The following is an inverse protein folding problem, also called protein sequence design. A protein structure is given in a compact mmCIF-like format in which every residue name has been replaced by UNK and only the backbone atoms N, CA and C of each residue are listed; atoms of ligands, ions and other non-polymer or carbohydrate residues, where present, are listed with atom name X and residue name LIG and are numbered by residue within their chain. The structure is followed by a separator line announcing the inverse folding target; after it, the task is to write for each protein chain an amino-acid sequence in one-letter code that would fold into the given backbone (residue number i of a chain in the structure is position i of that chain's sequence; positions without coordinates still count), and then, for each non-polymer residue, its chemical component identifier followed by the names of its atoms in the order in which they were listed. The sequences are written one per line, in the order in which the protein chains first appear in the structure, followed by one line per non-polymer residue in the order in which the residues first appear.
data_IF_810235568912
#
_entry.id   IF_810235568912
#
_cell.length_a   1.000
_cell.length_b   1.000
_cell.length_c   1.000
_cell.angle_alpha   90.00
_cell.angle_beta   90.00
_cell.angle_gamma   90.00
#
_symmetry.space_group_name_H-M   'P 1'
#
loop_
_entity.id
_entity.type
_entity.pdbx_description
1 polymer ?
#
# COMPACT_ATOMS: atom_id res chain seq x y z
N UNK A 1 5.87 -10.36 10.67
CA UNK A 1 6.12 -9.47 9.76
C UNK A 1 5.36 -9.36 8.57
N UNK A 2 5.30 -8.09 8.14
CA UNK A 2 4.47 -7.72 7.26
C UNK A 2 5.90 -7.90 5.80
N UNK A 3 5.41 -8.57 4.39
CA UNK A 3 6.23 -9.02 3.67
C UNK A 3 5.74 -8.69 2.05
N UNK A 4 5.82 -7.44 1.27
CA UNK A 4 5.06 -7.65 0.31
C UNK A 4 5.90 -7.28 -1.10
N UNK A 5 5.98 -7.68 -2.63
CA UNK A 5 6.85 -7.92 -3.21
C UNK A 5 5.73 -7.67 -4.55
N UNK A 6 6.58 -7.10 -5.67
CA UNK A 6 5.87 -7.39 -6.77
C UNK A 6 7.22 -7.05 -7.85
N UNK A 7 6.88 -7.27 -8.87
CA UNK A 7 7.96 -7.30 -10.14
C UNK A 7 7.37 -6.04 -10.98
N UNK A 8 8.44 -5.12 -11.25
CA UNK A 8 7.70 -3.80 -11.89
C UNK A 8 8.95 -3.75 -13.47
N UNK A 9 7.98 -3.69 -14.34
CA UNK A 9 8.80 -3.76 -15.83
C UNK A 9 9.15 -1.94 -16.23
N UNK A 10 10.23 -1.43 -15.23
CA UNK A 10 10.53 0.02 -15.53
C UNK A 10 11.98 -0.12 -15.22
N UNK A 11 12.75 1.41 -15.61
CA UNK A 11 14.10 1.52 -14.90
C UNK A 11 14.02 1.52 -13.46
N UNK A 12 15.35 0.92 -12.69
CA UNK A 12 15.64 1.12 -11.35
C UNK A 12 15.45 2.70 -11.33
N UNK A 13 16.34 3.69 -11.81
CA UNK A 13 16.11 4.87 -11.38
C UNK A 13 14.83 6.14 -11.79
N UNK A 14 13.67 5.34 -12.43
CA UNK A 14 12.50 6.04 -12.79
C UNK A 14 12.21 5.23 -10.87
N UNK A 15 12.00 4.07 -10.71
CA UNK A 15 11.02 3.06 -9.70
C UNK A 15 12.14 3.86 -8.19
N UNK A 16 13.13 3.74 -8.36
CA UNK A 16 14.14 4.50 -7.35
C UNK A 16 13.26 6.08 -6.97
N UNK A 17 13.21 7.14 -8.38
CA UNK A 17 13.04 8.04 -7.19
C UNK A 17 11.31 7.76 -7.11
N UNK A 18 10.02 7.35 -7.98
CA UNK A 18 8.88 7.21 -7.04
C UNK A 18 8.59 6.69 -6.05
N UNK A 19 9.86 5.87 -5.68
CA UNK A 19 9.32 5.55 -4.04
C UNK A 19 10.06 7.05 -3.00
N UNK A 20 11.26 6.85 -3.42
CA UNK A 20 11.98 8.10 -2.47
C UNK A 20 11.91 9.61 -2.08
N UNK A 21 11.50 9.62 -3.35
CA UNK A 21 10.91 11.21 -3.58
C UNK A 21 9.80 11.79 -2.68
N UNK A 22 9.04 11.93 -1.89
CA UNK A 22 8.51 12.47 -1.01
C UNK A 22 6.71 12.87 -1.82
N UNK A 23 7.52 13.71 -2.82
CA UNK A 23 6.09 14.29 -3.48
C UNK A 23 5.69 12.87 -4.31
N UNK A 24 6.14 12.05 -5.27
CA UNK A 24 5.70 11.55 -5.89
C UNK A 24 5.44 10.31 -5.05
N UNK A 25 5.59 9.56 -3.98
CA UNK A 25 5.56 8.46 -2.74
C UNK A 25 4.52 8.41 -2.18
N UNK A 26 3.70 10.04 -1.84
CA UNK A 26 2.63 9.97 -0.97
C UNK A 26 1.48 9.73 -2.23
N UNK A 27 1.61 9.83 -3.80
CA UNK A 27 0.68 9.81 -4.64
C UNK A 27 0.06 8.13 -4.61
N UNK A 28 1.03 7.18 -4.53
CA UNK A 28 0.52 6.11 -5.00
C UNK A 28 0.43 5.27 -3.69
N UNK A 29 1.06 5.67 -2.40
CA UNK A 29 0.88 4.60 -1.31
C UNK A 29 0.02 5.29 -0.53
N UNK A 30 -1.13 4.48 0.02
CA UNK A 30 -2.13 4.40 0.74
C UNK A 30 -1.83 4.53 2.77
N UNK A 31 -0.32 3.78 2.74
CA UNK A 31 -0.39 4.22 4.04
C UNK A 31 0.27 6.04 4.63
N UNK A 32 1.05 6.27 3.79
CA UNK A 32 1.34 7.68 3.71
C UNK A 32 0.52 9.33 3.10
N UNK A 33 -0.58 9.61 3.55
CA UNK A 33 -1.19 10.40 3.06
C UNK A 33 -0.22 11.90 2.78
N UNK A 34 1.04 12.57 3.56
CA UNK A 34 2.08 13.33 3.68
C UNK A 34 3.16 12.86 4.46
N UNK A 35 3.86 13.40 3.96
CA UNK A 35 5.36 12.84 3.84
C UNK A 35 6.54 14.41 3.88
N UNK A 36 6.62 14.97 4.95
CA UNK A 36 7.26 16.40 5.01
C UNK A 36 9.36 15.98 5.21
N UNK A 37 9.70 15.77 4.24
CA UNK A 37 10.64 16.18 4.71
C UNK A 37 11.86 16.94 5.90
N UNK A 38 12.71 16.14 6.49
CA UNK A 38 13.73 17.13 7.93
C UNK A 38 15.25 16.68 7.87
N UNK A 39 15.73 17.39 8.11
CA UNK A 39 16.98 17.26 8.19
C UNK A 39 17.72 16.08 8.70
N UNK A 40 18.87 15.26 7.82
CA UNK A 40 19.59 14.26 8.54
C UNK A 40 18.74 12.94 8.47
N UNK A 41 17.70 13.03 7.41
CA UNK A 41 17.22 11.67 6.81
C UNK A 41 16.08 11.58 7.93
N UNK A 42 15.46 12.73 8.65
CA UNK A 42 14.46 12.84 8.65
C UNK A 42 13.25 13.07 7.97
N UNK A 43 11.65 12.79 8.44
CA UNK A 43 10.59 13.35 7.86
C UNK A 43 9.34 12.88 8.35
N UNK A 44 8.45 13.56 8.74
CA UNK A 44 7.05 13.57 9.83
C UNK A 44 6.19 13.54 8.48
N UNK A 45 5.48 12.39 8.77
CA UNK A 45 3.84 11.59 7.33
C UNK A 45 3.05 11.83 8.66
N UNK A 46 1.57 12.07 7.62
CA UNK A 46 0.55 12.09 8.35
C UNK A 46 -0.37 11.07 7.23
N UNK A 47 -0.89 10.19 8.09
CA UNK A 47 -1.72 8.91 7.09
C UNK A 47 -3.45 9.39 7.85
N UNK A 48 -4.37 9.20 6.68
CA UNK A 48 -5.76 9.50 7.53
C UNK A 48 -6.35 7.69 7.26
N UNK A 49 -6.17 7.52 8.45
CA UNK A 49 -7.07 6.10 8.67
C UNK A 49 -8.30 5.70 8.81
N UNK A 50 -9.03 7.00 9.22
CA UNK A 50 -10.73 6.83 8.71
C UNK A 50 -11.06 8.28 8.15
N UNK A 51 -12.34 8.65 7.83
CA UNK A 51 -12.79 9.34 7.18
C UNK A 51 -12.32 10.58 8.84
N UNK A 52 -11.97 11.95 8.66
CA UNK A 52 -11.84 12.65 9.84
C UNK A 52 -10.93 12.17 10.61
N UNK A 53 -10.36 10.93 10.93
CA UNK A 53 -9.29 11.03 11.46
C UNK A 53 -7.48 10.95 11.19
N UNK A 54 -6.83 11.49 11.19
CA UNK A 54 -5.44 11.78 10.67
C UNK A 54 -4.26 11.54 11.87
N UNK A 55 -3.59 10.32 11.53
CA UNK A 55 -2.80 9.98 12.63
C UNK A 55 -1.30 10.68 12.15
N UNK A 56 -0.54 11.31 12.80
CA UNK A 56 0.77 11.43 12.48
C UNK A 56 2.29 11.16 13.22
N UNK A 57 2.92 10.59 12.00
CA UNK A 57 4.44 10.02 13.31
C UNK A 57 5.39 10.38 12.37
N UNK A 58 7.11 9.95 13.13
CA UNK A 58 8.32 10.64 12.63
C UNK A 58 8.47 9.32 12.04
N UNK A 59 9.44 10.02 11.36
CA UNK A 59 10.51 8.83 10.40
C UNK A 59 12.07 9.15 9.90
N UNK A 60 12.88 8.17 10.06
CA UNK A 60 14.22 8.67 10.23
C UNK A 60 14.75 7.23 8.98
N UNK A 61 15.35 7.88 7.88
CA UNK A 61 16.07 6.93 6.71
C UNK A 61 17.25 6.13 7.34
N UNK A 62 16.99 4.99 8.07
CA UNK A 62 18.28 4.71 8.69
C UNK A 62 19.98 4.40 7.61
N UNK A 63 19.03 4.42 6.36
CA UNK A 63 20.41 3.65 5.17
C UNK A 63 20.07 3.56 4.27
N UNK A 64 20.70 4.41 3.17
CA UNK A 64 20.43 3.40 1.85
C UNK A 64 21.70 2.61 1.46
N UNK A 65 21.77 1.69 0.67
CA UNK A 65 22.83 1.11 -0.07
C UNK A 65 22.51 0.64 -1.30
N UNK A 66 23.13 1.03 -2.31
CA UNK A 66 23.68 0.83 -3.97
C UNK A 66 25.03 -0.09 -3.94
N UNK A 67 24.51 -1.24 -5.00
CA UNK A 67 25.60 -2.16 -4.84
C UNK A 67 25.95 -2.36 -6.31
N UNK A 68 27.08 -2.81 -6.39
CA UNK A 68 27.66 -2.96 -8.11
C UNK A 68 26.98 -3.60 -9.28
N UNK A 69 26.39 -4.51 -8.39
CA UNK A 69 25.02 -5.73 -9.18
C UNK A 69 24.30 -5.11 -9.35
N UNK A 70 23.39 -3.59 -9.29
CA UNK A 70 22.32 -2.86 -9.79
C UNK A 70 21.14 -2.99 -8.42
N UNK A 71 21.78 -3.46 -7.74
CA UNK A 71 20.93 -4.05 -6.16
C UNK A 71 21.10 -2.82 -5.55
N UNK A 72 19.05 -2.33 -5.05
CA UNK A 72 19.56 -1.27 -4.23
C UNK A 72 18.81 -1.78 -2.78
N UNK A 73 18.72 -1.29 -1.28
CA UNK A 73 18.28 -1.21 -0.67
C UNK A 73 18.09 0.37 0.34
N UNK A 74 16.55 0.36 0.61
CA UNK A 74 16.62 1.51 1.18
C UNK A 74 16.03 1.33 2.65
N UNK A 75 16.71 1.38 3.59
CA UNK A 75 15.72 1.02 5.38
C UNK A 75 15.36 2.53 5.91
N UNK A 76 14.12 1.99 6.65
CA UNK A 76 13.39 3.09 7.65
C UNK A 76 13.24 2.79 8.83
N UNK A 77 13.57 3.87 9.82
CA UNK A 77 12.51 3.24 10.94
C UNK A 77 11.36 4.75 11.02
N UNK A 78 10.23 3.91 11.83
CA UNK A 78 9.14 4.69 12.08
C UNK A 78 8.54 4.76 12.91
N UNK A 79 7.85 5.79 13.72
CA UNK A 79 7.14 5.98 15.47
C UNK A 79 6.05 6.94 15.22
N UNK A 80 4.98 6.81 15.83
CA UNK A 80 4.10 7.67 15.88
C UNK A 80 3.82 7.70 17.54
N UNK A 81 4.17 9.34 17.91
CA UNK A 81 3.61 9.63 19.55
C UNK A 81 2.01 9.97 19.42
N UNK A 82 1.25 9.91 18.36
CA UNK A 82 -0.20 10.00 18.42
C UNK A 82 -0.78 8.98 19.17
N UNK A 83 -1.58 9.07 20.51
CA UNK A 83 -2.44 8.42 21.39
C UNK A 83 -3.47 7.45 20.36
N UNK A 84 -3.82 8.02 19.34
CA UNK A 84 -4.98 7.50 18.31
C UNK A 84 -3.81 6.29 17.83
N UNK A 85 -2.86 5.90 17.39
CA UNK A 85 -2.34 4.82 16.67
C UNK A 85 -1.82 3.48 17.12
N UNK A 86 -2.38 2.60 16.64
CA UNK A 86 -1.72 1.12 16.92
C UNK A 86 -0.38 1.27 16.67
N UNK A 87 -0.04 2.00 15.77
CA UNK A 87 1.65 1.51 15.73
C UNK A 87 1.97 2.96 16.75
N UNK A 88 3.54 1.72 18.10
CA UNK A 88 4.29 2.70 18.39
C UNK A 88 5.48 3.30 17.92
N UNK A 89 5.91 2.23 16.96
CA UNK A 89 7.14 2.19 16.41
C UNK A 89 7.38 0.86 15.68
N UNK A 90 8.01 1.12 14.59
CA UNK A 90 8.02 0.28 13.61
C UNK A 90 9.90 0.18 12.67
N UNK A 91 10.27 -0.42 12.08
CA UNK A 91 11.17 -0.59 10.88
C UNK A 91 10.91 -1.17 9.74
N UNK A 92 11.05 -0.86 8.42
CA UNK A 92 11.33 -1.68 7.35
C UNK A 92 12.66 -1.19 6.22
N UNK A 93 12.53 -2.07 5.54
CA UNK A 93 12.87 -1.60 4.38
C UNK A 93 12.74 -2.06 2.91
N UNK A 94 12.96 -1.45 2.09
CA UNK A 94 12.75 -1.72 0.79
C UNK A 94 13.99 -2.28 -0.24
N UNK A 95 13.80 -2.92 -1.03
CA UNK A 95 14.68 -3.86 -1.77
C UNK A 95 14.29 -3.65 -3.24
N UNK A 96 15.28 -3.52 -4.15
CA UNK A 96 15.10 -3.38 -5.39
C UNK A 96 16.32 -4.03 -6.25
N UNK A 97 15.86 -5.16 -6.62
CA UNK A 97 16.44 -6.08 -7.40
C UNK A 97 16.32 -6.68 -8.89
N UNK A 98 17.12 -6.05 -9.67
CA UNK A 98 17.34 -6.06 -11.41
C UNK A 98 16.86 -7.51 -11.84
N UNK A 99 16.24 -7.90 -12.67
CA UNK A 99 15.55 -9.23 -13.21
C UNK A 99 15.38 -8.83 -14.52
N UNK A 100 15.33 -10.10 -15.45
CA UNK A 100 15.26 -10.21 -16.86
C UNK A 100 13.92 -9.38 -17.02
N UNK A 101 12.77 -9.69 -16.26
CA UNK A 101 11.41 -9.55 -16.33
C UNK A 101 11.66 -7.69 -15.55
N UNK A 102 12.53 -7.08 -15.42
CA UNK A 102 12.12 -5.65 -14.89
C UNK A 102 12.86 -5.45 -13.27
N UNK A 103 12.27 -5.02 -12.20
CA UNK A 103 12.95 -4.55 -11.05
C UNK A 103 11.85 -5.51 -10.05
N UNK A 104 12.49 -6.28 -9.73
CA UNK A 104 11.72 -7.37 -8.00
C UNK A 104 11.39 -6.01 -7.06
N UNK A 105 10.86 -5.46 -6.70
CA UNK A 105 10.64 -4.66 -5.47
C UNK A 105 9.80 -5.38 -4.70
N UNK A 106 10.24 -4.90 -3.52
CA UNK A 106 9.84 -5.83 -2.24
C UNK A 106 10.31 -5.18 -0.91
N UNK A 107 9.18 -4.96 -0.18
CA UNK A 107 9.08 -4.62 1.19
C UNK A 107 8.93 -5.07 2.52
N UNK A 108 10.03 -5.45 3.36
CA UNK A 108 9.53 -6.39 4.57
C UNK A 108 9.55 -4.79 6.14
N UNK A 109 8.58 -5.23 6.58
CA UNK A 109 8.46 -4.28 8.16
C UNK A 109 8.24 -5.05 8.97
N UNK A 110 8.18 -4.34 10.25
CA UNK A 110 7.49 -4.74 11.32
C UNK A 110 7.17 -4.07 12.58
N UNK A 111 6.71 -3.97 13.34
CA UNK A 111 6.00 -3.02 14.14
C UNK A 111 5.50 -3.16 15.92
N UNK A 112 5.87 -2.47 16.28
CA UNK A 112 4.99 -2.85 17.71
C UNK A 112 3.92 -2.02 17.86
N UNK A 113 2.98 -2.67 18.57
CA UNK A 113 1.90 -2.26 18.76
C UNK A 113 1.55 -1.43 20.32
N UNK A 114 0.57 -0.13 20.22
CA UNK A 114 0.39 0.38 21.50
C UNK A 114 -0.52 -0.42 22.38
N UNK A 115 -0.95 -0.46 23.51
CA UNK A 115 -2.21 -0.74 24.46
C UNK A 115 -2.13 -2.56 24.76
N UNK A 116 -0.90 -3.07 24.92
CA UNK A 116 -0.39 -4.60 25.11
C UNK A 116 -1.28 -5.66 24.43
N UNK A 117 -2.00 -6.02 25.16
CA UNK A 117 -2.72 -7.10 25.24
C UNK A 117 -4.06 -6.56 24.09
N UNK A 118 -5.19 -5.53 24.42
CA UNK A 118 -5.49 -5.08 23.55
C UNK A 118 -5.44 -4.47 22.26
N UNK A 119 -3.82 -4.07 22.07
CA UNK A 119 -3.58 -3.59 20.77
C UNK A 119 -3.12 -4.91 19.79
N UNK A 120 -2.66 -6.36 20.32
CA UNK A 120 -2.28 -7.38 19.94
C UNK A 120 -3.36 -7.90 19.00
N UNK A 121 -4.41 -8.18 19.85
CA UNK A 121 -5.83 -8.38 19.21
C UNK A 121 -6.59 -7.15 18.05
N UNK A 122 -6.74 -6.14 18.15
CA UNK A 122 -6.60 -5.26 17.15
C UNK A 122 -5.63 -5.54 15.98
N UNK A 123 -4.15 -5.90 16.21
CA UNK A 123 -3.32 -6.41 15.71
C UNK A 123 -3.95 -7.18 14.18
N UNK A 124 -4.60 -8.07 14.98
CA UNK A 124 -4.56 -9.70 13.78
C UNK A 124 -5.60 -9.08 12.95
N UNK A 125 -6.55 -7.83 13.29
CA UNK A 125 -7.23 -7.65 12.10
C UNK A 125 -6.53 -6.89 11.34
N UNK A 126 -5.56 -5.33 12.05
CA UNK A 126 -5.26 -4.44 11.11
C UNK A 126 -4.19 -4.93 10.40
N UNK A 127 -2.69 -5.89 11.11
CA UNK A 127 -2.34 -6.63 10.15
C UNK A 127 -1.76 -6.34 8.65
N UNK A 128 -2.86 -8.28 8.74
CA UNK A 128 -3.73 -8.11 7.10
C UNK A 128 -4.12 -7.13 6.34
N UNK A 129 -4.35 -6.15 6.82
CA UNK A 129 -5.30 -4.93 6.36
C UNK A 129 -3.96 -4.01 6.02
N UNK A 130 -2.98 -3.44 6.91
CA UNK A 130 -2.16 -3.10 6.38
C UNK A 130 -1.00 -3.82 5.35
N UNK A 131 -0.93 -5.42 5.04
CA UNK A 131 -0.15 -5.89 4.20
C UNK A 131 -1.21 -5.91 2.83
N UNK A 132 -2.08 -6.03 2.74
CA UNK A 132 -3.10 -5.71 1.99
C UNK A 132 -3.18 -4.66 1.52
N UNK A 133 -3.14 -3.27 1.93
CA UNK A 133 -2.92 -1.71 1.42
C UNK A 133 -1.52 -1.58 1.03
N UNK A 134 -0.34 -1.72 1.49
CA UNK A 134 0.82 -2.20 0.87
C UNK A 134 1.01 -2.56 -0.28
N UNK A 135 0.59 -3.57 -0.63
CA UNK A 135 0.51 -4.73 -2.14
C UNK A 135 -0.71 -4.00 -2.57
N UNK A 136 -2.30 -3.12 -2.50
CA UNK A 136 -2.61 -2.35 -3.39
C UNK A 136 -1.78 -1.21 -3.77
N UNK A 137 -1.06 -0.93 -2.77
CA UNK A 137 -0.10 0.46 -3.26
C UNK A 137 1.01 0.30 -4.12
N UNK A 138 1.59 -0.88 -3.84
CA UNK A 138 2.45 -1.84 -4.96
C UNK A 138 1.98 -1.69 -6.31
N UNK A 139 0.80 -2.14 -7.08
CA UNK A 139 0.22 -2.32 -7.80
C UNK A 139 0.23 -0.87 -8.41
N UNK A 140 -0.42 -0.21 -7.21
CA UNK A 140 -0.51 1.27 -8.29
C UNK A 140 0.32 1.88 -8.86
N UNK A 141 1.46 1.69 -7.90
CA UNK A 141 3.03 1.94 -8.38
C UNK A 141 3.26 1.51 -9.83
N UNK A 142 2.96 0.05 -9.39
CA UNK A 142 3.17 -1.01 -10.85
C UNK A 142 2.38 -0.28 -11.89
N UNK A 143 1.25 -0.02 -11.82
CA UNK A 143 0.15 1.09 -13.48
C UNK A 143 1.02 1.88 -13.90
N UNK A 144 1.43 3.18 -12.36
CA UNK A 144 1.91 4.00 -13.39
C UNK A 144 3.11 4.05 -13.86
N UNK A 145 4.02 3.52 -13.27
CA UNK A 145 5.46 3.24 -14.19
C UNK A 145 5.24 2.23 -15.39
N UNK A 146 4.52 1.24 -15.44
CA UNK A 146 4.04 0.80 -16.15
C UNK A 146 3.34 0.79 -17.57
N UNK A 147 2.56 1.33 -17.02
CA UNK A 147 1.39 1.38 -17.92
C UNK A 147 0.94 3.16 -18.71
N UNK A 148 1.73 4.02 -17.58
CA UNK A 148 1.46 5.81 -17.10
C UNK A 148 0.12 6.02 -16.87
N UNK A 149 -0.23 4.92 -16.14
CA UNK A 149 -1.99 5.51 -15.79
C UNK A 149 -1.09 6.44 -13.77
N UNK A 150 -1.83 7.79 -13.64
CA UNK A 150 -1.04 8.51 -12.66
C UNK A 150 -1.79 7.71 -11.78
N UNK A 151 -1.62 8.25 -10.47
CA UNK A 151 -1.81 7.39 -8.64
C UNK A 151 -3.40 7.57 -8.92
N UNK A 152 -3.62 8.82 -9.40
CA UNK A 152 -5.46 9.62 -9.06
C UNK A 152 -6.45 9.45 -10.03
N UNK A 153 -5.86 8.37 -11.14
CA UNK A 153 -6.50 8.08 -12.37
C UNK A 153 -6.32 6.16 -11.57
N UNK A 154 -5.73 6.08 -11.49
CA UNK A 154 -5.42 4.38 -10.74
C UNK A 154 -6.85 4.29 -9.82
N UNK A 155 -6.88 5.37 -8.97
CA UNK A 155 -8.00 5.76 -7.59
C UNK A 155 -9.46 5.86 -8.44
N UNK A 156 -9.65 6.74 -9.28
CA UNK A 156 -10.55 6.74 -10.05
C UNK A 156 -11.15 5.77 -10.77
N UNK A 157 -10.21 4.55 -11.36
CA UNK A 157 -10.71 2.91 -12.04
C UNK A 157 -11.24 2.67 -10.27
N UNK A 158 -10.48 2.19 -9.23
CA UNK A 158 -10.98 1.85 -8.18
C UNK A 158 -12.16 2.16 -7.84
N UNK A 159 -12.56 3.27 -7.91
CA UNK A 159 -13.73 3.85 -7.34
C UNK A 159 -15.00 3.49 -8.58
N UNK A 160 -15.07 3.27 -9.38
CA UNK A 160 -15.96 3.25 -10.78
C UNK A 160 -16.10 1.71 -10.47
N UNK A 161 -14.82 1.16 -10.19
CA UNK A 161 -15.15 -0.37 -10.61
C UNK A 161 -15.60 -1.10 -9.54
N UNK A 162 -15.68 -0.03 -7.89
CA UNK A 162 -16.20 -0.76 -6.26
C UNK A 162 -17.76 -0.04 -6.93
N UNK A 163 -18.07 1.24 -7.28
CA UNK A 163 -19.22 2.00 -7.57
C UNK A 163 -20.12 0.76 -8.57
N UNK A 164 -19.39 0.09 -9.42
CA UNK A 164 -20.16 -0.50 -10.65
C UNK A 164 -20.38 -1.93 -9.89
N UNK A 165 -20.08 -2.37 -9.51
CA UNK A 165 -19.99 -3.67 -8.50
C UNK A 165 -21.21 -3.84 -7.49
N UNK A 166 -21.08 -2.41 -6.30
CA UNK A 166 -22.16 -2.07 -5.78
C UNK A 166 -23.07 -2.12 -6.25
N UNK A 167 -23.38 -1.18 -7.85
CA UNK A 167 -24.48 -1.11 -8.76
C UNK A 167 -25.12 -2.03 -9.02
N UNK A 168 -24.69 -3.26 -9.59
CA UNK A 168 -24.98 -4.54 -9.79
C UNK A 168 -25.99 -5.65 -8.56
N UNK A 169 -24.78 -5.39 -7.46
CA UNK A 169 -25.14 -5.93 -6.27
C UNK A 169 -27.29 -5.78 -5.55
N UNK A 170 -26.79 -3.93 -6.27
CA UNK A 170 -28.11 -2.87 -5.58
C UNK A 170 -29.21 -3.50 -6.22
N UNK A 171 -28.93 -3.70 -7.96
CA UNK A 171 -30.11 -3.59 -8.96
C UNK A 171 -30.83 -5.36 -8.57
N UNK A 172 -29.62 -5.89 -8.43
CA UNK A 172 -30.47 -7.76 -8.08
C UNK A 172 -31.02 -7.93 -6.38
N UNK A 173 -30.69 -6.88 -5.87
CA UNK A 173 -31.01 -6.82 -4.60
C UNK A 173 -32.87 -6.06 -4.31
N UNK A 174 -32.99 -5.05 -5.45
CA UNK A 174 -34.14 -4.55 -5.67
C UNK A 174 -35.38 -5.43 -6.57
N UNK A 175 -34.82 -6.36 -7.57
CA UNK A 175 -35.59 -6.64 -8.56
C UNK A 175 -35.75 -8.06 -8.13
N UNK A 176 -35.02 -8.47 -7.53
CA UNK A 176 -35.26 -10.11 -6.90
C UNK A 176 -35.27 -10.45 -5.70
N UNK A 177 -34.09 -11.42 -4.97
CA UNK A 177 -34.48 -11.97 -3.55
C UNK A 177 -33.19 -11.56 -2.61
N UNK A 178 -33.03 -11.52 -1.84
CA UNK A 178 -31.93 -12.25 -0.82
C UNK A 178 -30.90 -13.48 -1.10
N UNK A 179 -31.64 -14.04 -1.64
CA UNK A 179 -30.88 -15.76 -2.07
C UNK A 179 -30.06 -15.38 -3.39
N UNK A 180 -30.65 -14.57 -4.48
CA UNK A 180 -30.20 -13.76 -5.71
C UNK A 180 -29.01 -13.17 -5.31
N UNK A 181 -29.44 -12.05 -3.89
CA UNK A 181 -28.15 -11.03 -3.84
C UNK A 181 -26.79 -11.49 -3.54
N UNK A 182 -27.11 -12.64 -2.70
CA UNK A 182 -26.05 -13.19 -1.97
C UNK A 182 -25.01 -14.09 -3.25
N UNK A 183 -25.78 -14.35 -4.01
CA UNK A 183 -24.91 -15.10 -5.47
C UNK A 183 -24.79 -14.07 -6.24
N UNK A 184 -25.28 -12.99 -6.24
CA UNK A 184 -24.54 -11.32 -7.36
C UNK A 184 -23.55 -10.62 -6.33
N UNK A 185 -23.33 -10.79 -5.54
CA UNK A 185 -22.36 -10.60 -4.20
C UNK A 185 -21.28 -11.25 -4.67
N UNK A 186 -21.30 -12.53 -4.42
CA UNK A 186 -20.58 -13.33 -4.42
C UNK A 186 -19.76 -13.82 -5.90
N UNK A 187 -20.39 -13.48 -6.83
CA UNK A 187 -19.96 -13.89 -8.15
C UNK A 187 -18.78 -12.28 -8.58
N UNK A 188 -19.65 -11.12 -7.88
CA UNK A 188 -18.98 -10.12 -8.12
C UNK A 188 -17.90 -9.74 -7.50
N UNK A 189 -17.77 -10.66 -5.82
CA UNK A 189 -16.43 -10.59 -5.52
C UNK A 189 -15.15 -11.17 -5.96
N UNK A 190 -15.57 -12.20 -6.40
CA UNK A 190 -14.89 -13.43 -7.43
C UNK A 190 -13.85 -12.78 -8.81
N UNK A 191 -14.97 -11.95 -9.02
CA UNK A 191 -14.57 -11.37 -10.87
C UNK A 191 -13.53 -10.46 -10.25
N UNK A 192 -12.41 -10.33 -11.25
CA UNK A 192 -11.05 -9.91 -11.41
C UNK A 192 -11.18 -7.77 -11.57
N UNK A 193 -11.02 -7.38 -11.07
CA UNK A 193 -10.87 -5.84 -11.39
C UNK A 193 -9.97 -5.82 -12.75
N UNK A 194 -10.58 -4.29 -13.25
CA UNK A 194 -9.79 -4.07 -14.24
C UNK A 194 -8.12 -3.77 -14.42
N UNK A 195 -7.53 -4.18 -15.84
CA UNK A 195 -6.20 -4.16 -15.85
C UNK A 195 -5.66 -2.42 -15.36
N UNK A 196 -6.37 -2.04 -15.43
CA UNK A 196 -6.07 -0.25 -15.14
C UNK A 196 -6.67 -0.07 -13.26
N UNK A 197 -7.18 -0.98 -12.92
CA UNK A 197 -7.20 -0.72 -11.63
C UNK A 197 -6.55 -1.58 -10.80
N UNK A 198 -6.19 -0.97 -9.54
CA UNK A 198 -4.86 -1.50 -8.42
C UNK A 198 -5.47 -2.75 -7.77
N UNK A 199 -4.99 -3.79 -7.52
CA UNK A 199 -5.40 -4.77 -6.86
C UNK A 199 -4.43 -5.80 -6.35
N UNK A 200 -4.44 -5.48 -4.66
CA UNK A 200 -3.32 -5.88 -4.08
C UNK A 200 -3.14 -7.95 -4.58
N UNK A 201 -3.95 -8.44 -4.84
CA UNK A 201 -3.59 -9.72 -5.27
C UNK A 201 -2.66 -9.96 -6.80
N UNK A 202 -2.59 -8.78 -7.19
CA UNK A 202 -1.24 -9.12 -8.46
C UNK A 202 0.02 -8.68 -7.45
N UNK A 203 -0.08 -8.51 -6.19
CA UNK A 203 1.55 -8.73 -5.34
C UNK A 203 1.63 -9.86 -4.72
N UNK A 204 2.68 -10.67 -4.31
CA UNK A 204 2.79 -11.93 -3.34
C UNK A 204 3.07 -10.78 -1.56
N UNK A 205 2.18 -11.37 -0.56
CA UNK A 205 2.72 -10.54 0.34
C UNK A 205 1.72 -12.10 1.65
N UNK A 206 2.73 -11.25 2.67
CA UNK A 206 2.10 -11.69 3.91
C UNK A 206 1.71 -11.14 5.13
N UNK A 207 1.36 -11.36 6.22
CA UNK A 207 1.08 -10.89 7.32
C UNK A 207 0.97 -11.33 8.46
#
# INVERSE_FOLDING_TARGET
MIHVETTIRADLDALWRHTQDPAAHRRWDLRFGRIDPLADGRFRYATRVLPGVTVAGDGIASGTRHRADGTAVSALRFSSDDRRSIIRSGAGYWRYEPTPDGIRFHTGYDYRVRWARLGRLADRAFRPVFGWATAWSFDRLRLWLEEGVPPERALRHALIDLGGRIGIVAVVALVSGPAETLVAAGLVAVVPPCRRTPAARRCEWSA
#
